data_IF_912316589271
#
_entry.id   IF_912316589271
#
_cell.length_a   1.000
_cell.length_b   1.000
_cell.length_c   1.000
_cell.angle_alpha   90.00
_cell.angle_beta   90.00
_cell.angle_gamma   90.00
#
_symmetry.space_group_name_H-M   'P 1'
#
loop_
_entity.id
_entity.type
_entity.pdbx_description
1 polymer ?
#
# COMPACT_ATOMS: atom_id res chain seq x y z
N UNK A 1 17.85 -28.22 0.51
CA UNK A 1 18.38 -26.77 1.34
C UNK A 1 17.03 -25.60 1.30
N UNK A 2 15.92 -25.40 1.78
CA UNK A 2 15.09 -24.40 1.92
C UNK A 2 15.82 -23.59 2.90
N UNK A 3 16.82 -22.39 2.38
CA UNK A 3 17.12 -21.49 3.35
C UNK A 3 15.98 -20.52 3.14
N UNK A 4 16.30 -20.34 4.41
CA UNK A 4 14.98 -19.37 5.31
C UNK A 4 15.88 -18.11 4.84
N UNK A 5 15.15 -16.99 3.97
CA UNK A 5 15.30 -16.11 3.24
C UNK A 5 14.23 -14.74 3.80
N UNK A 6 15.26 -14.05 4.13
CA UNK A 6 14.15 -13.14 4.95
C UNK A 6 13.74 -11.85 3.37
N UNK A 7 12.63 -11.39 3.50
CA UNK A 7 11.93 -10.61 2.22
C UNK A 7 13.38 -9.29 2.27
N UNK A 8 13.66 -9.57 0.52
CA UNK A 8 14.54 -8.26 0.60
C UNK A 8 14.34 -7.14 0.30
N UNK A 9 12.72 -6.71 0.39
CA UNK A 9 12.56 -5.43 0.61
C UNK A 9 12.40 -5.12 2.34
N UNK A 10 12.22 -5.96 3.26
CA UNK A 10 12.01 -5.79 4.13
C UNK A 10 13.61 -5.12 5.16
N UNK A 11 14.81 -5.85 4.56
CA UNK A 11 15.79 -5.96 4.82
C UNK A 11 16.45 -4.52 4.53
N UNK A 12 15.72 -4.21 3.30
CA UNK A 12 16.24 -2.75 2.93
C UNK A 12 15.55 -1.85 3.44
N UNK A 13 14.24 -2.15 3.94
CA UNK A 13 13.60 -1.09 4.74
C UNK A 13 14.46 -0.57 6.34
N UNK A 14 14.70 -1.75 6.68
CA UNK A 14 14.93 -1.64 8.38
C UNK A 14 16.86 -1.06 8.19
N UNK A 15 17.58 -1.56 7.18
CA UNK A 15 19.18 -1.54 7.03
C UNK A 15 19.15 0.18 6.91
N UNK A 16 18.40 0.41 5.95
CA UNK A 16 18.61 1.98 5.16
C UNK A 16 17.99 2.83 5.92
N UNK A 17 17.20 2.62 6.96
CA UNK A 17 16.43 3.02 7.87
C UNK A 17 17.37 3.53 9.00
N UNK A 18 18.65 2.64 9.31
CA UNK A 18 19.60 2.82 10.36
C UNK A 18 20.26 4.13 10.59
N UNK A 19 20.47 4.44 11.13
CA UNK A 19 21.84 5.58 11.53
C UNK A 19 23.07 5.25 11.57
N UNK A 20 24.02 5.46 10.45
CA UNK A 20 25.08 5.04 9.93
C UNK A 20 25.80 6.31 10.33
N UNK A 21 27.01 6.43 11.19
CA UNK A 21 27.74 7.70 11.14
C UNK A 21 28.70 7.35 10.53
N UNK A 22 29.35 7.63 9.12
CA UNK A 22 30.54 7.52 8.66
C UNK A 22 32.00 8.04 9.32
N UNK A 23 33.07 8.11 9.02
CA UNK A 23 34.24 8.54 9.52
C UNK A 23 34.34 9.80 9.45
N UNK A 24 34.47 10.63 10.61
CA UNK A 24 34.28 12.35 11.28
C UNK A 24 35.18 13.05 10.43
N UNK A 25 36.11 12.17 10.07
CA UNK A 25 37.36 13.23 9.57
C UNK A 25 36.90 13.46 7.82
N UNK A 26 36.13 12.56 7.19
CA UNK A 26 36.08 12.81 5.98
C UNK A 26 34.52 13.75 5.78
N UNK A 27 35.31 14.54 4.29
CA UNK A 27 33.68 15.48 4.24
C UNK A 27 32.74 14.76 3.93
N UNK A 28 31.64 15.08 4.28
CA UNK A 28 30.17 15.18 4.68
C UNK A 28 28.92 13.93 3.73
N UNK A 29 29.62 14.76 2.52
CA UNK A 29 29.34 14.45 1.24
C UNK A 29 29.70 13.05 1.10
N UNK A 30 31.11 12.88 1.28
CA UNK A 30 31.48 11.46 0.51
C UNK A 30 31.37 10.25 2.27
N UNK A 31 31.33 10.82 3.12
CA UNK A 31 30.67 10.41 4.97
C UNK A 31 29.14 9.54 4.48
N UNK A 32 28.48 10.42 3.48
CA UNK A 32 27.17 10.00 3.08
C UNK A 32 27.27 9.28 2.80
N UNK A 33 27.82 8.55 1.34
CA UNK A 33 28.27 7.74 0.52
C UNK A 33 28.72 6.72 1.08
N UNK A 34 30.22 6.63 1.73
CA UNK A 34 30.43 6.02 2.35
C UNK A 34 29.18 4.48 3.36
N UNK A 35 28.69 5.77 3.95
CA UNK A 35 27.65 5.04 5.11
C UNK A 35 26.17 4.43 3.93
N UNK A 36 26.03 4.84 2.95
CA UNK A 36 25.06 4.17 1.97
C UNK A 36 25.84 3.02 1.29
N UNK A 37 26.91 3.05 0.71
CA UNK A 37 27.65 1.86 0.74
C UNK A 37 27.53 0.68 1.70
N UNK A 38 28.30 1.25 2.98
CA UNK A 38 28.31 0.27 3.93
C UNK A 38 26.63 -0.61 4.50
N UNK A 39 25.34 0.42 3.94
CA UNK A 39 24.23 -0.10 4.09
C UNK A 39 24.25 -1.19 2.81
N UNK A 40 24.30 -1.09 1.51
CA UNK A 40 24.41 -1.92 0.65
C UNK A 40 24.65 -3.23 0.58
N UNK A 41 26.28 -3.10 1.22
CA UNK A 41 26.93 -4.52 1.37
C UNK A 41 26.29 -4.91 2.52
N UNK A 42 25.75 -4.74 3.85
CA UNK A 42 24.89 -5.10 4.53
C UNK A 42 23.69 -6.01 4.76
N UNK A 43 22.87 -5.19 3.23
CA UNK A 43 21.91 -6.06 2.42
C UNK A 43 22.16 -6.85 2.25
N UNK A 44 23.20 -6.94 1.05
CA UNK A 44 24.09 -7.71 -0.65
C UNK A 44 24.06 -8.62 0.72
N UNK A 45 24.92 -8.80 1.42
CA UNK A 45 25.61 -9.93 2.62
C UNK A 45 24.42 -11.20 2.71
N UNK A 46 23.49 -9.88 3.80
CA UNK A 46 22.20 -10.58 4.25
C UNK A 46 21.11 -11.35 3.39
N UNK A 47 21.26 -11.13 1.99
CA UNK A 47 20.69 -11.66 1.14
C UNK A 47 21.41 -13.34 0.40
N UNK A 48 22.61 -13.00 0.83
CA UNK A 48 23.42 -14.32 0.55
C UNK A 48 23.38 -14.87 -1.15
N UNK A 49 23.18 -14.04 -2.35
CA UNK A 49 23.10 -13.70 -3.54
C UNK A 49 24.38 -13.85 -4.20
N UNK A 50 25.40 -13.72 -3.23
CA UNK A 50 26.57 -13.72 -3.79
C UNK A 50 27.13 -12.11 -4.85
N UNK A 51 26.40 -10.84 -4.75
CA UNK A 51 26.31 -9.69 -5.28
C UNK A 51 27.05 -9.16 -4.72
N UNK A 52 28.01 -8.04 -5.17
CA UNK A 52 28.86 -7.30 -4.79
C UNK A 52 28.81 -5.90 -5.13
N UNK A 53 29.19 -4.49 -4.89
CA UNK A 53 29.16 -3.59 -5.75
C UNK A 53 30.57 -3.47 -6.53
N UNK A 54 30.05 -2.86 -8.10
CA UNK A 54 30.89 -2.62 -8.80
C UNK A 54 32.23 -2.08 -8.07
N UNK A 55 33.29 -2.04 -9.38
CA UNK A 55 34.44 -1.41 -8.88
C UNK A 55 33.98 0.30 -8.53
N UNK A 56 33.17 1.06 -9.85
CA UNK A 56 33.08 2.03 -10.05
C UNK A 56 32.07 3.19 -8.32
N UNK A 57 31.17 1.59 -8.27
CA UNK A 57 30.66 2.07 -7.42
C UNK A 57 31.05 1.82 -5.69
N UNK A 58 32.23 1.18 -5.58
CA UNK A 58 33.41 1.34 -4.22
C UNK A 58 34.09 2.79 -4.07
N UNK A 59 34.35 3.08 -5.44
CA UNK A 59 34.98 4.70 -5.06
C UNK A 59 34.26 5.37 -4.16
N UNK A 60 35.04 6.14 -3.12
CA UNK A 60 34.51 6.90 -2.04
C UNK A 60 33.85 8.19 -2.22
N UNK A 61 34.16 8.43 -3.81
CA UNK A 61 33.45 9.80 -4.49
C UNK A 61 32.21 10.03 -5.18
N UNK A 62 31.94 8.72 -5.26
CA UNK A 62 30.68 8.31 -6.12
C UNK A 62 29.69 8.78 -5.59
N UNK A 63 28.78 9.59 -5.60
CA UNK A 63 28.00 9.96 -4.83
C UNK A 63 26.98 9.23 -4.99
N UNK A 64 26.23 8.82 -4.28
CA UNK A 64 25.02 7.90 -4.12
C UNK A 64 23.57 8.19 -3.64
N UNK A 65 22.33 8.42 -4.48
CA UNK A 65 21.17 9.06 -3.17
C UNK A 65 20.35 7.95 -3.34
N UNK A 66 19.47 8.38 -1.80
CA UNK A 66 18.91 7.11 -1.05
C UNK A 66 17.59 6.41 -2.28
N UNK A 67 17.13 7.59 -2.86
CA UNK A 67 16.16 6.73 -3.67
C UNK A 67 16.81 5.78 -5.10
N UNK A 68 18.08 6.33 -5.68
CA UNK A 68 18.37 5.22 -6.26
C UNK A 68 18.87 4.02 -5.83
N UNK A 69 19.54 3.99 -4.52
CA UNK A 69 19.55 2.93 -3.81
C UNK A 69 18.27 2.03 -3.70
N UNK A 70 17.15 2.55 -3.20
CA UNK A 70 15.75 2.01 -2.82
C UNK A 70 15.43 1.67 -4.42
N UNK A 71 15.58 2.01 -5.35
CA UNK A 71 15.09 1.74 -6.99
C UNK A 71 16.27 0.00 -7.00
N UNK A 72 17.60 0.40 -7.28
CA UNK A 72 18.43 -0.52 -7.60
C UNK A 72 18.29 -1.59 -6.55
N UNK A 73 17.82 -1.75 -5.15
CA UNK A 73 17.82 -2.97 -4.60
C UNK A 73 16.04 -3.21 -4.37
N UNK A 74 15.27 -2.63 -5.16
CA UNK A 74 13.97 -3.03 -5.42
C UNK A 74 13.73 -3.75 -6.58
N UNK A 75 14.68 -3.76 -7.28
CA UNK A 75 14.72 -4.07 -8.75
C UNK A 75 15.28 -5.28 -8.63
N UNK A 76 16.50 -4.88 -7.91
CA UNK A 76 16.52 -6.94 -7.45
C UNK A 76 16.19 -7.94 -6.39
N UNK A 77 15.06 -7.41 -5.85
CA UNK A 77 14.68 -8.04 -5.14
C UNK A 77 13.44 -8.29 -5.96
N UNK A 78 12.99 -7.99 -6.97
CA UNK A 78 11.77 -8.00 -7.97
C UNK A 78 12.75 -9.48 -8.54
N UNK A 79 14.16 -9.35 -9.30
CA UNK A 79 14.53 -10.27 -9.75
C UNK A 79 14.45 -11.43 -8.83
N UNK A 80 15.16 -11.11 -7.56
CA UNK A 80 14.75 -12.45 -6.85
C UNK A 80 13.59 -13.03 -6.41
N UNK A 81 12.35 -12.51 -7.26
CA UNK A 81 10.86 -12.84 -6.51
C UNK A 81 10.81 -12.60 -5.45
N UNK A 82 10.97 -11.63 -5.16
CA UNK A 82 10.54 -11.08 -3.57
C UNK A 82 9.31 -10.33 -4.10
N UNK A 83 8.06 -10.96 -3.52
CA UNK A 83 7.01 -10.23 -3.99
C UNK A 83 6.49 -8.55 -2.70
N UNK A 84 7.42 -8.31 -1.87
CA UNK A 84 7.57 -7.21 -1.29
C UNK A 84 8.26 -6.08 -2.30
N UNK A 85 8.69 -6.46 -3.23
CA UNK A 85 9.52 -5.17 -4.19
C UNK A 85 7.82 -4.66 -4.47
N UNK A 86 6.58 -6.10 -5.00
CA UNK A 86 5.63 -4.97 -5.62
C UNK A 86 4.24 -4.43 -4.50
N UNK A 87 4.64 -4.66 -3.52
CA UNK A 87 3.99 -4.65 -2.12
C UNK A 87 4.37 -3.14 -1.54
N UNK A 88 5.70 -1.96 -1.58
CA UNK A 88 6.47 -1.38 -0.78
C UNK A 88 4.80 -0.16 -0.66
N UNK A 89 4.72 0.32 0.49
CA UNK A 89 4.08 1.36 0.77
C UNK A 89 3.95 2.80 1.29
N UNK A 90 5.68 3.04 1.20
CA UNK A 90 6.32 4.26 1.89
C UNK A 90 5.73 5.75 0.53
N UNK A 91 6.61 6.76 0.57
CA UNK A 91 6.72 7.70 -0.57
C UNK A 91 6.89 7.22 -1.88
N UNK A 92 6.08 7.85 -3.02
CA UNK A 92 6.64 7.50 -4.67
C UNK A 92 7.67 7.40 -4.60
N UNK A 93 8.75 6.70 -5.15
CA UNK A 93 9.89 7.02 -5.57
C UNK A 93 10.15 7.98 -6.87
N UNK A 94 10.99 8.76 -6.40
CA UNK A 94 11.34 9.62 -7.37
C UNK A 94 12.79 10.02 -7.82
N UNK A 95 13.13 9.49 -9.10
CA UNK A 95 14.65 9.71 -9.82
C UNK A 95 14.66 10.55 -9.77
N UNK A 96 15.42 11.60 -9.28
CA UNK A 96 15.65 13.14 -9.07
C UNK A 96 17.50 13.12 -9.54
N UNK A 97 17.84 13.60 -10.68
CA UNK A 97 19.51 13.86 -10.74
C UNK A 97 20.17 14.68 -9.23
N UNK A 98 21.11 13.98 -8.91
CA UNK A 98 21.83 15.50 -8.37
C UNK A 98 22.81 15.64 -8.67
N UNK A 99 23.65 14.65 -9.70
CA UNK A 99 24.62 14.71 -10.24
C UNK A 99 24.79 13.85 -11.88
N UNK A 100 26.18 14.15 -12.45
CA UNK A 100 26.09 14.14 -13.62
C UNK A 100 26.94 12.73 -13.64
N UNK A 101 27.39 11.88 -12.66
CA UNK A 101 27.70 10.46 -12.74
C UNK A 101 26.78 9.59 -12.24
N UNK A 102 26.04 9.64 -11.63
CA UNK A 102 25.08 8.70 -11.57
C UNK A 102 25.10 7.58 -12.17
N UNK A 103 24.71 5.93 -11.62
CA UNK A 103 24.59 4.82 -12.28
C UNK A 103 23.09 5.00 -12.52
N UNK A 104 22.37 5.72 -12.58
CA UNK A 104 20.97 5.91 -13.31
C UNK A 104 20.96 6.71 -13.81
N UNK A 105 20.42 5.82 -15.41
CA UNK A 105 20.55 6.82 -16.85
C UNK A 105 19.96 8.68 -16.12
N UNK A 106 20.50 9.16 -17.02
CA UNK A 106 20.78 10.75 -16.65
C UNK A 106 19.36 11.41 -16.86
N UNK A 107 17.98 11.19 -16.69
CA UNK A 107 16.82 11.47 -16.28
C UNK A 107 16.28 11.55 -15.45
N UNK A 108 15.65 12.70 -14.52
CA UNK A 108 14.56 12.84 -13.90
C UNK A 108 13.06 12.30 -14.24
N UNK A 109 13.20 11.05 -13.34
CA UNK A 109 11.61 10.02 -13.82
C UNK A 109 11.06 9.64 -12.35
N UNK A 110 10.02 9.66 -12.54
CA UNK A 110 9.05 9.00 -11.81
C UNK A 110 9.32 6.88 -12.18
N UNK A 111 8.69 6.58 -11.05
CA UNK A 111 8.67 5.29 -10.98
C UNK A 111 7.61 4.92 -10.04
N UNK A 112 6.90 3.68 -10.69
CA UNK A 112 6.27 2.65 -10.05
C UNK A 112 6.45 2.29 -8.95
N UNK A 113 7.92 2.10 -8.12
CA UNK A 113 8.18 1.97 -7.05
C UNK A 113 7.76 2.88 -6.23
N UNK A 114 7.80 2.30 -4.80
CA UNK A 114 7.29 3.07 -3.87
C UNK A 114 8.38 2.69 -2.79
N UNK A 115 8.90 3.87 -1.57
CA UNK A 115 9.92 3.33 -1.05
C UNK A 115 9.34 2.22 0.67
N UNK A 116 10.48 1.53 0.46
CA UNK A 116 10.05 0.04 1.24
C UNK A 116 10.23 0.90 2.63
N UNK A 117 9.37 0.59 3.69
CA UNK A 117 9.03 1.09 4.90
C UNK A 117 8.95 -0.39 6.34
N UNK A 118 8.92 -0.12 7.18
CA UNK A 118 9.04 -0.94 8.31
C UNK A 118 7.53 -1.64 8.57
N UNK A 119 6.27 -0.65 7.86
CA UNK A 119 5.46 -1.31 8.24
C UNK A 119 5.02 -2.47 7.19
N UNK A 120 5.96 -2.63 5.81
CA UNK A 120 5.25 -3.56 5.00
C UNK A 120 5.94 -4.86 5.51
N UNK A 121 6.98 -4.82 6.38
CA UNK A 121 7.22 -5.89 7.24
C UNK A 121 6.78 -6.65 8.36
N UNK A 122 5.23 -5.64 8.67
CA UNK A 122 4.78 -5.52 9.99
C UNK A 122 3.86 -6.34 9.90
N UNK A 123 3.63 -7.90 9.44
CA UNK A 123 2.91 -8.71 9.42
C UNK A 123 3.08 -10.23 9.05
N UNK A 124 4.26 -10.09 8.38
CA UNK A 124 5.81 -11.29 8.30
C UNK A 124 6.44 -11.54 8.87
N UNK A 125 6.78 -10.96 9.68
CA UNK A 125 7.98 -11.04 10.51
C UNK A 125 8.55 -12.83 10.90
N UNK A 126 7.41 -13.19 11.44
CA UNK A 126 6.91 -14.68 11.31
C UNK A 126 7.49 -15.79 10.59
N UNK A 127 6.39 -15.09 9.86
CA UNK A 127 6.48 -15.79 8.21
C UNK A 127 6.85 -15.73 6.89
N UNK A 128 8.37 -16.77 6.81
CA UNK A 128 8.77 -16.03 5.37
C UNK A 128 7.99 -16.58 4.64
N UNK A 129 7.72 -15.51 3.51
CA UNK A 129 7.06 -15.37 2.72
C UNK A 129 7.63 -16.04 1.22
N UNK A 130 6.81 -17.03 -0.07
CA UNK A 130 7.14 -17.75 -0.80
C UNK A 130 7.57 -16.88 -1.92
N UNK A 131 8.78 -16.86 -2.36
CA UNK A 131 9.20 -16.23 -3.93
C UNK A 131 8.10 -16.49 -4.73
N UNK A 132 7.87 -15.46 -5.57
CA UNK A 132 6.87 -15.57 -6.90
C UNK A 132 7.26 -16.43 -7.78
N UNK A 133 6.40 -16.83 -8.24
CA UNK A 133 5.81 -17.88 -9.27
C UNK A 133 7.03 -17.66 -9.98
N UNK A 134 7.85 -18.84 -10.39
CA UNK A 134 8.96 -18.71 -11.82
C UNK A 134 8.17 -18.36 -12.93
N UNK A 135 6.92 -18.72 -13.12
CA UNK A 135 6.31 -18.72 -14.41
C UNK A 135 5.95 -17.10 -14.05
N UNK A 136 5.48 -16.26 -13.10
CA UNK A 136 5.75 -14.89 -12.84
C UNK A 136 6.15 -14.01 -14.19
N UNK A 137 5.52 -13.10 -14.99
CA UNK A 137 5.50 -12.83 -16.17
C UNK A 137 5.70 -11.16 -15.79
N UNK A 138 7.09 -10.58 -15.26
CA UNK A 138 7.25 -9.27 -14.92
C UNK A 138 8.51 -8.86 -15.81
N UNK A 139 8.18 -7.95 -16.68
CA UNK A 139 9.26 -6.57 -17.22
C UNK A 139 8.96 -5.52 -16.74
N UNK A 140 10.39 -5.30 -16.72
CA UNK A 140 10.75 -3.35 -16.49
C UNK A 140 11.31 -2.85 -17.65
N UNK A 141 11.22 -1.53 -18.09
CA UNK A 141 11.58 -0.93 -18.98
C UNK A 141 11.61 0.28 -18.93
N UNK A 142 12.09 1.46 -19.39
CA UNK A 142 11.98 2.86 -20.03
C UNK A 142 11.14 3.24 -21.06
N UNK A 143 10.61 3.76 -20.33
CA UNK A 143 9.47 4.64 -22.13
C UNK A 143 9.49 5.70 -21.78
N UNK A 144 9.66 6.72 -23.07
CA UNK A 144 9.90 8.10 -22.87
C UNK A 144 10.57 8.54 -21.98
N UNK A 145 11.24 8.28 -21.22
CA UNK A 145 11.96 8.57 -19.99
C UNK A 145 11.41 8.22 -18.33
N UNK A 146 9.91 7.10 -18.49
CA UNK A 146 9.18 7.07 -16.97
C UNK A 146 9.68 5.84 -17.74
N UNK A 147 10.06 4.92 -16.47
CA UNK A 147 10.09 3.43 -15.89
C UNK A 147 8.75 2.98 -15.47
N UNK A 148 8.54 2.12 -16.34
CA UNK A 148 7.18 0.64 -16.25
C UNK A 148 7.83 -0.72 -15.73
N UNK A 149 6.55 -0.59 -15.21
CA UNK A 149 6.46 -2.02 -15.07
C UNK A 149 5.06 -3.10 -15.74
N UNK A 150 5.72 -4.43 -16.77
CA UNK A 150 4.51 -4.87 -17.45
C UNK A 150 4.34 -6.23 -16.80
N UNK A 151 3.22 -6.27 -16.80
CA UNK A 151 2.71 -7.89 -15.66
C UNK A 151 1.14 -8.04 -15.98
N UNK A 152 0.75 -9.25 -15.66
CA UNK A 152 -0.53 -9.78 -15.32
C UNK A 152 -1.22 -9.30 -14.22
N UNK A 153 -2.51 -8.42 -14.62
CA UNK A 153 -3.41 -7.68 -13.46
C UNK A 153 -4.62 -8.71 -13.70
N UNK A 154 -4.98 -8.83 -12.39
CA UNK A 154 -6.13 -8.93 -11.87
C UNK A 154 -7.24 -7.94 -11.65
N UNK A 155 -8.04 -7.43 -12.41
CA UNK A 155 -9.09 -6.57 -12.16
C UNK A 155 -10.14 -6.80 -10.88
N UNK A 156 -10.64 -6.02 -10.09
CA UNK A 156 -11.86 -6.19 -8.96
C UNK A 156 -12.95 -5.92 -10.18
N UNK A 157 -13.44 -6.90 -10.47
CA UNK A 157 -14.40 -6.48 -11.72
C UNK A 157 -15.57 -5.83 -11.02
N UNK A 158 -16.25 -4.64 -11.03
CA UNK A 158 -16.88 -4.14 -10.30
C UNK A 158 -18.43 -4.50 -10.46
N UNK A 159 -19.12 -5.04 -9.58
CA UNK A 159 -20.49 -4.56 -9.56
C UNK A 159 -20.70 -3.22 -8.90
N UNK A 160 -21.70 -2.66 -8.52
CA UNK A 160 -21.75 -1.50 -8.18
C UNK A 160 -20.92 -0.92 -7.06
N UNK A 161 -19.64 0.13 -7.07
CA UNK A 161 -19.13 0.01 -6.18
C UNK A 161 -19.91 1.27 -5.52
N UNK A 162 -19.79 1.14 -3.61
CA UNK A 162 -20.80 1.82 -3.28
C UNK A 162 -19.81 2.44 -2.15
N UNK A 163 -20.01 4.00 -1.91
CA UNK A 163 -19.45 4.77 -0.95
C UNK A 163 -19.94 4.69 0.76
N UNK A 164 -18.82 4.80 1.06
CA UNK A 164 -19.22 4.37 2.75
C UNK A 164 -20.17 5.75 3.23
N UNK A 165 -20.63 6.57 2.19
CA UNK A 165 -21.35 7.90 2.21
C UNK A 165 -22.92 7.52 1.90
N UNK A 166 -23.01 6.64 1.12
CA UNK A 166 -24.15 6.54 0.29
C UNK A 166 -25.47 6.32 0.87
N UNK A 167 -25.62 5.40 2.28
CA UNK A 167 -26.49 5.74 2.87
C UNK A 167 -26.54 6.39 3.86
N UNK A 168 -27.78 7.87 4.29
CA UNK A 168 -27.39 8.49 5.20
C UNK A 168 -27.75 7.68 6.62
N UNK A 169 -28.78 6.66 6.34
CA UNK A 169 -29.52 5.95 7.64
C UNK A 169 -27.81 5.34 8.59
N UNK A 170 -26.93 4.55 7.78
CA UNK A 170 -26.14 3.89 8.15
C UNK A 170 -24.69 4.77 8.85
N UNK A 171 -24.84 6.25 7.70
CA UNK A 171 -23.69 7.41 8.35
C UNK A 171 -24.18 8.15 9.64
N UNK A 172 -25.17 8.21 10.01
CA UNK A 172 -25.67 8.58 11.30
C UNK A 172 -25.24 7.54 12.47
N UNK A 173 -25.76 6.28 12.19
CA UNK A 173 -25.44 4.95 13.18
C UNK A 173 -23.69 5.49 13.27
N UNK A 174 -23.29 5.43 12.27
CA UNK A 174 -21.73 5.12 12.35
C UNK A 174 -20.96 6.55 13.00
N UNK A 175 -21.72 7.81 12.53
CA UNK A 175 -21.12 8.84 13.70
C UNK A 175 -21.74 8.87 14.80
N UNK A 176 -22.78 8.34 14.86
CA UNK A 176 -23.48 8.31 16.33
C UNK A 176 -22.52 7.43 17.66
N UNK A 177 -22.17 6.37 16.93
CA UNK A 177 -21.20 5.08 17.25
C UNK A 177 -19.94 5.84 17.88
N UNK A 178 -19.03 5.92 16.82
CA UNK A 178 -17.99 6.78 17.16
C UNK A 178 -17.79 8.29 17.72
N UNK A 179 -19.08 9.19 17.82
CA UNK A 179 -19.12 10.10 18.72
C UNK A 179 -19.20 9.43 20.24
N UNK A 180 -19.88 8.68 20.83
CA UNK A 180 -20.18 7.67 21.73
C UNK A 180 -19.12 7.18 22.25
N UNK A 181 -18.32 6.56 21.45
CA UNK A 181 -16.77 6.04 21.43
C UNK A 181 -15.63 7.08 22.58
N UNK A 182 -15.74 7.72 21.85
CA UNK A 182 -14.78 9.26 21.60
C UNK A 182 -15.30 10.14 23.15
N UNK A 183 -16.75 10.24 23.25
CA UNK A 183 -17.05 10.78 24.64
C UNK A 183 -16.85 9.94 25.60
N UNK A 184 -16.94 8.41 25.75
CA UNK A 184 -16.73 7.52 26.90
C UNK A 184 -15.28 6.94 26.91
N UNK A 185 -14.64 7.41 26.14
CA UNK A 185 -12.89 6.84 25.84
C UNK A 185 -13.08 5.24 25.73
N UNK A 186 -13.98 4.85 24.91
CA UNK A 186 -13.59 3.86 24.44
C UNK A 186 -13.00 3.55 23.11
N UNK A 187 -12.38 2.20 23.28
CA UNK A 187 -11.01 1.79 22.42
C UNK A 187 -10.08 2.97 22.50
N UNK A 188 -8.64 2.28 21.94
CA UNK A 188 -7.45 3.26 22.16
C UNK A 188 -7.19 4.67 21.71
N UNK A 189 -6.92 5.22 22.02
CA UNK A 189 -6.59 6.48 22.21
C UNK A 189 -6.21 6.92 20.00
N UNK A 190 -5.83 6.37 19.40
CA UNK A 190 -5.02 6.22 18.11
C UNK A 190 -6.27 7.19 17.11
N UNK A 191 -7.63 6.30 17.24
CA UNK A 191 -8.52 7.44 16.38
C UNK A 191 -8.37 9.01 16.79
N UNK A 192 -8.42 8.74 18.09
CA UNK A 192 -8.53 10.23 18.66
C UNK A 192 -6.84 11.23 18.09
N UNK A 193 -6.00 10.78 18.28
CA UNK A 193 -4.89 11.22 17.37
C UNK A 193 -4.92 11.29 15.82
N UNK A 194 -5.41 10.36 15.37
CA UNK A 194 -5.31 10.87 13.61
C UNK A 194 -6.76 11.68 13.39
N UNK A 195 -7.69 11.59 13.54
CA UNK A 195 -8.69 12.44 13.56
C UNK A 195 -8.34 13.62 14.11
N UNK A 196 -7.58 14.58 15.18
CA UNK A 196 -7.15 15.55 15.34
C UNK A 196 -5.83 15.67 14.24
N UNK A 197 -4.94 15.18 13.83
CA UNK A 197 -4.05 14.96 12.60
C UNK A 197 -4.26 15.91 12.03
N UNK A 198 -2.83 17.22 12.10
CA UNK A 198 -3.32 18.36 11.42
C UNK A 198 -2.98 18.00 9.75
N UNK A 199 -2.04 17.34 9.45
CA UNK A 199 -1.09 16.56 8.19
C UNK A 199 -1.76 15.65 7.69
N UNK A 200 -2.49 14.72 8.34
CA UNK A 200 -4.06 13.68 7.97
C UNK A 200 -4.58 14.56 7.21
N UNK A 201 -5.55 15.03 7.90
CA UNK A 201 -6.70 16.08 7.68
C UNK A 201 -6.17 17.05 6.33
N UNK A 202 -5.00 17.52 6.29
CA UNK A 202 -4.53 18.65 5.04
C UNK A 202 -4.74 18.03 3.92
N UNK A 203 -4.25 16.05 3.88
CA UNK A 203 -3.97 15.36 2.96
C UNK A 203 -5.39 14.84 2.62
N UNK A 204 -6.36 14.34 3.58
CA UNK A 204 -7.10 13.64 3.07
C UNK A 204 -8.46 14.27 3.53
N UNK A 205 -8.51 15.41 3.59
CA UNK A 205 -10.23 16.10 4.15
C UNK A 205 -10.53 15.35 5.53
N UNK A 206 -11.40 15.78 5.91
CA UNK A 206 -12.11 15.15 7.56
C UNK A 206 -11.78 14.02 7.66
N UNK A 207 -10.52 13.67 8.63
CA UNK A 207 -10.32 12.17 9.21
C UNK A 207 -11.15 11.79 10.11
N UNK A 208 -12.02 12.71 10.79
CA UNK A 208 -13.64 12.06 11.41
C UNK A 208 -14.49 11.60 9.99
N UNK A 209 -14.62 12.27 8.74
CA UNK A 209 -15.43 11.89 7.97
C UNK A 209 -14.98 10.32 7.76
N UNK A 210 -13.91 10.02 7.38
CA UNK A 210 -13.43 8.85 6.73
C UNK A 210 -13.26 7.90 7.77
N UNK A 211 -13.24 7.86 8.84
CA UNK A 211 -14.19 7.20 10.02
C UNK A 211 -15.00 6.42 10.03
N UNK A 212 -15.81 7.95 10.04
CA UNK A 212 -17.44 7.70 10.09
C UNK A 212 -17.74 6.67 9.00
N UNK A 213 -17.42 6.73 7.55
CA UNK A 213 -17.66 6.43 6.38
C UNK A 213 -16.29 4.95 6.26
N UNK A 214 -15.39 4.77 7.26
CA UNK A 214 -15.16 3.34 7.19
C UNK A 214 -15.90 2.69 8.33
N UNK A 215 -16.32 3.11 9.17
CA UNK A 215 -17.51 2.25 9.99
C UNK A 215 -18.80 1.99 9.55
N UNK A 216 -19.23 2.81 8.16
CA UNK A 216 -20.78 2.35 7.89
C UNK A 216 -20.35 1.29 6.65
N UNK A 217 -18.96 1.58 6.14
CA UNK A 217 -18.92 0.14 5.32
C UNK A 217 -18.86 -1.06 5.68
N UNK A 218 -18.70 -0.95 7.16
CA UNK A 218 -18.45 -2.24 8.21
C UNK A 218 -19.86 -2.91 8.47
N UNK A 219 -20.68 -1.55 8.72
CA UNK A 219 -22.34 -2.37 9.21
C UNK A 219 -22.70 -2.60 7.56
N UNK A 220 -22.33 -2.24 6.46
CA UNK A 220 -23.25 -2.45 5.20
C UNK A 220 -22.44 -4.17 5.18
N UNK A 221 -21.12 -4.28 5.71
CA UNK A 221 -20.86 -6.02 5.20
C UNK A 221 -21.44 -6.98 6.11
N UNK A 222 -21.50 -5.80 6.97
CA UNK A 222 -21.81 -6.75 8.48
C UNK A 222 -20.53 -7.83 9.93
N UNK A 223 -21.03 -8.28 10.59
CA UNK A 223 -20.14 -9.16 11.54
C UNK A 223 -19.76 -10.21 10.92
N UNK A 224 -20.16 -11.25 10.30
CA UNK A 224 -19.18 -12.21 9.30
C UNK A 224 -18.03 -11.52 8.76
N UNK A 225 -18.23 -10.59 7.62
CA UNK A 225 -17.08 -10.15 7.29
C UNK A 225 -16.12 -9.73 8.03
N UNK A 226 -16.77 -9.07 9.70
CA UNK A 226 -15.29 -8.42 10.25
C UNK A 226 -14.81 -9.77 10.76
N UNK A 227 -15.21 -10.95 11.50
CA UNK A 227 -14.52 -12.30 11.64
C UNK A 227 -13.51 -12.81 11.13
N UNK A 228 -14.17 -12.92 9.86
CA UNK A 228 -13.82 -12.89 8.50
C UNK A 228 -12.01 -12.56 8.12
N UNK A 229 -12.31 -10.92 8.08
CA UNK A 229 -11.30 -10.27 8.33
C UNK A 229 -10.34 -10.42 9.21
N UNK A 230 -10.60 -10.32 10.22
CA UNK A 230 -10.17 -10.96 11.79
C UNK A 230 -9.25 -12.04 11.82
N UNK A 231 -9.98 -13.05 11.81
CA UNK A 231 -9.00 -14.60 11.45
C UNK A 231 -7.59 -14.25 10.52
N UNK A 232 -8.03 -13.73 9.06
CA UNK A 232 -6.99 -13.36 7.95
C UNK A 232 -5.93 -12.69 8.14
N UNK A 233 -6.17 -11.37 8.95
CA UNK A 233 -5.21 -10.58 9.52
C UNK A 233 -4.70 -10.84 11.01
N UNK A 234 -5.11 -12.30 11.40
CA UNK A 234 -4.71 -12.39 12.79
C UNK A 234 -4.77 -11.54 13.86
N UNK A 235 -6.33 -10.81 13.99
CA UNK A 235 -6.63 -9.80 14.58
C UNK A 235 -6.82 -10.23 16.36
N UNK A 236 -5.56 -10.49 17.18
CA UNK A 236 -5.79 -11.01 18.45
C UNK A 236 -6.83 -10.75 19.16
N UNK A 237 -7.17 -9.64 19.11
CA UNK A 237 -8.74 -9.10 20.34
C UNK A 237 -10.01 -10.06 19.77
N UNK A 238 -9.84 -10.08 18.68
CA UNK A 238 -10.94 -11.21 18.22
C UNK A 238 -11.40 -12.26 19.60
N UNK A 239 -10.50 -13.57 19.34
CA UNK A 239 -10.63 -13.86 20.09
C UNK A 239 -11.39 -13.80 21.84
N UNK A 240 -11.14 -12.63 22.45
CA UNK A 240 -11.59 -11.93 23.34
C UNK A 240 -12.70 -11.50 23.32
N UNK A 241 -13.15 -10.14 22.53
CA UNK A 241 -14.31 -9.59 22.50
C UNK A 241 -14.98 -9.65 21.06
N UNK A 242 -14.96 -10.66 19.99
CA UNK A 242 -15.63 -11.15 18.91
C UNK A 242 -16.89 -10.70 18.96
N UNK A 243 -17.24 -12.11 20.27
CA UNK A 243 -18.86 -12.14 19.91
C UNK A 243 -19.74 -11.16 20.48
N UNK A 244 -19.13 -10.31 21.92
CA UNK A 244 -19.73 -9.35 22.51
C UNK A 244 -19.48 -8.11 20.98
N UNK A 245 -18.65 -7.86 20.20
CA UNK A 245 -18.80 -6.82 18.98
C UNK A 245 -19.55 -7.33 18.01
N UNK A 246 -19.42 -8.45 17.61
CA UNK A 246 -20.64 -9.46 16.80
C UNK A 246 -22.37 -8.53 17.14
N UNK A 247 -22.58 -9.31 18.40
CA UNK A 247 -23.72 -8.81 18.98
C UNK A 247 -24.32 -7.36 18.69
N UNK A 248 -22.94 -6.52 19.52
CA UNK A 248 -23.41 -4.91 19.21
C UNK A 248 -23.50 -4.76 17.58
N UNK A 249 -23.18 -5.11 16.78
CA UNK A 249 -23.07 -4.31 15.89
C UNK A 249 -24.10 -5.01 14.92
N UNK A 250 -24.85 -6.30 15.31
CA UNK A 250 -26.06 -7.03 14.94
C UNK A 250 -27.65 -6.29 15.34
N UNK A 251 -27.38 -5.59 17.05
CA UNK A 251 -27.97 -4.73 17.58
C UNK A 251 -28.22 -3.58 17.40
N UNK A 252 -27.23 -3.05 16.92
CA UNK A 252 -27.16 -1.54 16.15
C UNK A 252 -27.84 -1.79 14.68
N UNK A 253 -27.10 -2.74 14.14
CA UNK A 253 -28.21 -2.85 12.42
C UNK A 253 -29.97 -2.85 12.71
N UNK A 254 -29.87 -3.64 13.37
CA UNK A 254 -31.48 -4.09 13.38
C UNK A 254 -32.72 -2.95 14.51
N UNK A 255 -31.78 -2.54 15.02
CA UNK A 255 -32.75 -1.12 15.75
C UNK A 255 -32.61 0.11 15.18
N UNK A 256 -31.55 -0.01 13.83
CA UNK A 256 -31.07 1.62 13.00
C UNK A 256 -30.70 2.62 14.18
N UNK A 257 -29.87 2.14 14.68
CA UNK A 257 -28.78 2.51 15.57
C UNK A 257 -29.34 3.26 17.38
N UNK A 258 -30.70 2.94 17.40
CA UNK A 258 -31.25 3.18 18.27
C UNK A 258 -31.01 2.20 19.85
N UNK A 259 -30.17 0.73 19.35
CA UNK A 259 -29.79 0.00 20.83
C UNK A 259 -29.53 1.45 21.61
N UNK A 260 -30.07 1.20 22.83
CA UNK A 260 -29.68 1.76 24.42
C UNK A 260 -27.90 1.99 24.27
N UNK A 261 -27.37 3.29 24.54
CA UNK A 261 -25.51 3.58 25.00
C UNK A 261 -24.91 2.49 26.27
N UNK A 262 -26.31 2.60 27.29
CA UNK A 262 -26.36 2.14 28.51
C UNK A 262 -26.21 0.49 28.27
N UNK A 263 -26.32 -0.27 27.31
CA UNK A 263 -26.49 -1.47 27.39
C UNK A 263 -25.21 -1.74 25.95
N UNK A 264 -24.40 -0.89 25.78
CA UNK A 264 -23.32 -1.09 25.36
C UNK A 264 -22.31 -1.61 26.16
N UNK A 265 -21.66 -3.06 25.58
CA UNK A 265 -20.90 -3.79 26.51
C UNK A 265 -19.76 -2.39 25.69
N UNK A 266 -18.48 -2.16 27.21
CA UNK A 266 -17.41 -1.46 27.06
C UNK A 266 -16.39 -1.87 26.06
N UNK A 267 -16.15 -3.06 26.47
CA UNK A 267 -14.66 -3.73 25.42
C UNK A 267 -15.21 -4.17 23.83
N UNK A 268 -16.41 -4.70 23.37
CA UNK A 268 -17.15 -4.87 22.60
C UNK A 268 -17.18 -3.63 21.21
N UNK A 269 -17.30 -2.47 21.87
CA UNK A 269 -17.97 -1.30 21.33
C UNK A 269 -16.05 -0.33 21.20
N UNK A 270 -15.40 -0.89 22.06
CA UNK A 270 -14.06 -0.25 22.22
C UNK A 270 -13.21 -1.08 20.96
N UNK A 271 -13.74 -2.50 20.53
CA UNK A 271 -12.80 -2.97 19.42
C UNK A 271 -13.63 -2.80 18.56
N UNK A 272 -15.00 -2.63 18.20
CA UNK A 272 -14.75 -2.02 16.98
C UNK A 272 -14.60 -1.51 16.51
N UNK A 273 -14.34 0.54 17.48
CA UNK A 273 -13.36 1.14 16.87
C UNK A 273 -12.24 0.69 16.46
N UNK A 274 -11.35 0.28 17.84
CA UNK A 274 -9.80 -0.27 17.40
C UNK A 274 -9.86 -0.41 15.89
N UNK A 275 -10.84 -2.01 15.48
CA UNK A 275 -11.20 -2.48 14.48
C UNK A 275 -11.09 -1.21 12.99
N UNK A 276 -11.83 -0.87 13.30
CA UNK A 276 -11.95 0.66 12.18
C UNK A 276 -10.62 1.20 12.02
N UNK A 277 -10.11 1.74 13.65
CA UNK A 277 -8.88 2.22 13.17
C UNK A 277 -7.94 1.13 12.75
N UNK A 278 -7.79 0.01 12.68
CA UNK A 278 -6.88 -0.86 12.16
C UNK A 278 -7.35 -0.76 10.37
N UNK A 279 -8.26 -0.75 9.58
CA UNK A 279 -8.91 -0.18 8.79
C UNK A 279 -8.35 0.57 7.86
N UNK A 280 -8.53 1.61 9.18
CA UNK A 280 -7.59 3.30 8.03
C UNK A 280 -6.68 3.26 8.49
N UNK A 281 -5.65 2.34 8.76
CA UNK A 281 -4.10 3.13 9.22
C UNK A 281 -3.52 1.88 8.50
N UNK A 282 -4.59 0.74 7.87
CA UNK A 282 -3.76 -0.35 7.06
C UNK A 282 -4.13 -0.34 5.95
N UNK A 283 -5.33 0.14 5.17
CA UNK A 283 -5.69 0.84 3.97
C UNK A 283 -5.24 2.16 3.20
N UNK A 284 -5.64 3.04 4.19
CA UNK A 284 -5.18 4.25 3.34
C UNK A 284 -3.57 4.61 3.27
N UNK A 285 -3.61 5.32 2.20
CA UNK A 285 -1.86 5.37 1.25
C UNK A 285 -1.48 6.50 2.31
N UNK A 286 -1.01 6.34 3.80
CA UNK A 286 -0.99 7.71 4.34
C UNK A 286 0.25 8.07 4.14
N UNK A 287 1.36 7.20 3.55
CA UNK A 287 3.09 7.94 3.07
C UNK A 287 3.22 8.47 1.63
N UNK A 288 2.07 8.15 0.62
CA UNK A 288 2.09 7.59 -0.61
C UNK A 288 1.91 9.43 -1.00
N UNK A 289 1.22 9.76 -0.45
CA UNK A 289 0.58 11.17 -0.57
C UNK A 289 1.11 12.59 -0.59
N UNK A 290 1.49 12.84 -1.21
CA UNK A 290 2.10 14.14 -1.40
C UNK A 290 1.17 15.67 -1.65
N UNK A 291 -0.31 15.85 -2.14
CA UNK A 291 -1.09 17.02 -2.51
C UNK A 291 -2.15 16.07 -1.43
N UNK A 292 -3.07 17.19 -1.61
CA UNK A 292 -4.87 16.94 -0.76
C UNK A 292 -5.38 16.04 -1.87
N UNK A 293 -5.77 14.59 -1.47
CA UNK A 293 -6.13 14.12 -2.28
C UNK A 293 -7.35 13.32 -1.32
N UNK A 294 -9.08 13.52 -1.55
CA UNK A 294 -9.77 13.19 -0.73
C UNK A 294 -10.05 11.15 -0.85
N UNK A 295 -8.97 10.30 -0.02
CA UNK A 295 -9.01 9.06 0.20
C UNK A 295 -10.33 9.08 0.67
N UNK A 296 -11.35 7.82 0.13
CA UNK A 296 -12.60 7.78 0.57
C UNK A 296 -12.71 6.41 0.78
N UNK A 297 -13.04 5.31 1.82
CA UNK A 297 -13.40 4.13 1.74
C UNK A 297 -14.83 3.81 0.94
N UNK A 298 -14.59 2.64 0.17
CA UNK A 298 -15.51 1.92 -0.60
C UNK A 298 -15.72 0.43 -0.12
N UNK A 299 -17.16 -0.07 -0.70
CA UNK A 299 -17.04 -1.78 -0.42
C UNK A 299 -17.63 -2.00 -1.80
N UNK A 300 -17.70 -3.22 -2.30
CA UNK A 300 -17.96 -3.96 -3.34
C UNK A 300 -18.68 -4.93 -2.86
N UNK A 301 -19.76 -5.27 -3.18
CA UNK A 301 -20.22 -7.04 -3.37
C UNK A 301 -19.98 -7.51 -4.63
N UNK A 302 -19.40 -8.19 -4.45
CA UNK A 302 -18.58 -9.91 -5.31
C UNK A 302 -20.36 -10.57 -5.79
N UNK A 303 -20.46 -11.42 -7.29
CA UNK A 303 -21.49 -12.31 -7.55
C UNK A 303 -22.16 -13.08 -7.02
N UNK A 304 -21.16 -13.75 -5.75
CA UNK A 304 -20.83 -14.74 -5.34
C UNK A 304 -21.77 -14.30 -3.33
N UNK A 305 -21.84 -12.80 -3.14
CA UNK A 305 -21.98 -12.41 -2.38
C UNK A 305 -21.15 -11.81 -1.69
N UNK A 306 -19.90 -12.37 -1.89
CA UNK A 306 -18.56 -11.92 -0.77
C UNK A 306 -18.27 -10.50 -1.11
N UNK A 307 -17.48 -9.93 0.14
CA UNK A 307 -17.75 -8.52 0.26
C UNK A 307 -16.06 -8.08 0.56
N UNK A 308 -15.82 -6.81 -0.35
CA UNK A 308 -14.35 -6.37 0.02
C UNK A 308 -15.10 -4.83 0.34
N UNK A 309 -13.63 -4.48 0.93
CA UNK A 309 -13.58 -2.62 1.96
C UNK A 309 -11.90 -2.68 0.85
N UNK A 310 -11.72 -1.53 0.64
CA UNK A 310 -10.40 -0.18 0.75
C UNK A 310 -10.94 1.04 0.13
N UNK A 311 -9.64 1.49 -0.03
CA UNK A 311 -9.68 3.25 0.09
C UNK A 311 -9.56 3.43 -1.34
N UNK A 312 -10.50 4.44 -1.87
CA UNK A 312 -9.86 5.19 -3.37
C UNK A 312 -9.94 6.61 -3.09
N UNK A 313 -8.83 6.76 -4.40
CA UNK A 313 -9.32 8.91 -4.41
C UNK A 313 -9.97 9.08 -5.48
N UNK A 314 -10.60 10.14 -5.13
CA UNK A 314 -11.34 10.83 -6.71
C UNK A 314 -11.06 10.27 -7.51
N UNK A 315 -11.88 9.79 -8.61
CA UNK A 315 -11.32 9.88 -10.49
C UNK A 315 -11.94 8.82 -10.84
N UNK A 316 -11.99 8.59 -11.85
CA UNK A 316 -11.80 7.62 -12.73
C UNK A 316 -10.95 6.54 -12.44
N UNK A 317 -10.77 5.15 -11.36
CA UNK A 317 -9.87 4.65 -10.62
C UNK A 317 -10.50 3.13 -10.84
N UNK A 318 -9.17 2.15 -11.36
CA UNK A 318 -9.70 0.99 -11.51
C UNK A 318 -9.04 -0.23 -10.22
N UNK A 319 -9.11 -0.66 -9.68
CA UNK A 319 -8.72 -1.66 -8.73
C UNK A 319 -8.34 -2.70 -9.23
N UNK A 320 -6.82 -3.01 -8.57
CA UNK A 320 -6.43 -4.03 -9.03
C UNK A 320 -5.16 -4.76 -8.42
N UNK A 321 -4.92 -6.65 -8.69
CA UNK A 321 -3.98 -7.06 -8.04
C UNK A 321 -3.19 -7.36 -8.78
N UNK A 322 -1.51 -8.10 -8.60
CA UNK A 322 -0.93 -8.24 -9.96
C UNK A 322 -1.10 -9.45 -9.56
N UNK A 323 -1.29 -10.43 -10.88
CA UNK A 323 -1.72 -11.99 -10.67
C UNK A 323 -0.52 -12.89 -9.98
N UNK A 324 0.83 -12.48 -9.88
CA UNK A 324 1.79 -13.18 -9.61
C UNK A 324 1.47 -12.76 -7.63
N UNK A 325 0.67 -12.13 -7.08
CA UNK A 325 0.37 -11.90 -5.94
C UNK A 325 -1.09 -12.32 -5.72
N UNK A 326 -1.92 -13.63 -6.09
CA UNK A 326 -3.00 -14.00 -5.83
C UNK A 326 -2.73 -15.14 -5.00
N UNK A 327 -1.77 -15.65 -4.66
CA UNK A 327 -1.41 -16.99 -3.53
C UNK A 327 -1.97 -16.13 -2.03
N UNK A 328 -2.36 -16.80 -1.53
CA UNK A 328 -3.05 -16.91 -0.06
C UNK A 328 -1.75 -16.54 0.65
N UNK A 329 -0.54 -17.03 0.76
CA UNK A 329 0.52 -16.28 1.36
C UNK A 329 0.67 -14.74 1.26
N UNK A 330 0.08 -13.88 -0.03
CA UNK A 330 0.61 -12.38 0.08
C UNK A 330 -1.01 -12.09 0.83
N UNK A 331 -1.99 -12.47 1.10
CA UNK A 331 -3.22 -11.95 1.79
C UNK A 331 -2.74 -10.85 2.56
N UNK A 332 -1.96 -10.55 3.42
CA UNK A 332 -1.36 -9.64 4.45
C UNK A 332 -0.75 -8.77 3.32
N UNK A 333 -0.36 -8.62 2.24
CA UNK A 333 0.67 -7.43 2.07
C UNK A 333 -0.23 -6.58 1.33
N UNK A 334 0.48 -4.94 1.38
CA UNK A 334 -0.28 -4.14 0.33
C UNK A 334 -0.50 -4.45 -0.99
N UNK A 335 -1.61 -5.83 -1.58
CA UNK A 335 -1.29 -6.21 -2.87
C UNK A 335 -2.19 -5.34 -3.66
N UNK A 336 -3.16 -4.44 -3.07
CA UNK A 336 -4.32 -3.93 -4.25
C UNK A 336 -3.75 -2.57 -5.29
N UNK A 337 -3.59 -2.34 -6.26
CA UNK A 337 -3.21 -1.33 -7.04
C UNK A 337 -4.35 -0.58 -7.35
N UNK A 338 -4.05 0.35 -7.15
CA UNK A 338 -5.14 1.38 -7.79
C UNK A 338 -4.09 2.50 -9.20
N UNK A 339 -5.00 2.28 -9.58
CA UNK A 339 -4.87 2.32 -11.43
C UNK A 339 -5.64 3.78 -11.88
N UNK A 340 -5.11 4.24 -12.49
CA UNK A 340 -5.92 5.52 -13.33
C UNK A 340 -5.59 5.17 -15.15
N UNK A 341 -6.65 5.15 -15.77
CA UNK A 341 -6.53 5.00 -17.04
C UNK A 341 -5.34 6.16 -17.93
N UNK A 342 -4.70 5.70 -18.88
CA UNK A 342 -3.71 6.72 -19.96
C UNK A 342 -4.09 7.00 -20.63
N UNK A 343 -4.44 8.63 -21.17
CA UNK A 343 -4.87 8.32 -22.78
C UNK A 343 -3.69 9.28 -23.49
N UNK A 344 -2.44 8.68 -23.76
CA UNK A 344 -1.64 9.57 -24.66
C UNK A 344 -2.56 9.58 -26.41
N UNK A 345 -2.41 10.77 -26.41
CA UNK A 345 -2.47 11.72 -27.87
C UNK A 345 -1.04 11.64 -28.11
N UNK A 346 -1.69 9.89 -29.20
CA UNK A 346 -0.19 9.80 -30.81
C UNK A 346 0.34 8.74 -30.95
N UNK A 347 0.33 7.76 -29.31
CA UNK A 347 1.26 6.56 -29.84
C UNK A 347 0.20 5.66 -30.33
N UNK A 348 1.12 4.95 -31.51
CA UNK A 348 -0.48 4.32 -32.16
C UNK A 348 -0.18 2.84 -31.33
N UNK A 349 -1.38 2.78 -30.38
CA UNK A 349 -1.02 1.15 -29.34
C UNK A 349 -2.22 1.08 -28.74
N UNK A 350 -3.28 -0.32 -28.55
CA UNK A 350 -4.25 0.09 -27.37
C UNK A 350 -4.41 0.35 -26.45
N UNK A 351 -5.14 1.87 -26.46
CA UNK A 351 -5.26 2.81 -25.08
C UNK A 351 -5.72 1.56 -23.91
N UNK A 352 -5.93 0.40 -23.59
CA UNK A 352 -6.46 -0.06 -22.51
C UNK A 352 -5.47 -1.15 -21.76
N UNK A 353 -4.33 -0.79 -22.37
CA UNK A 353 -3.32 -1.86 -21.76
C UNK A 353 -1.98 -0.45 -20.72
N UNK A 354 -2.41 0.59 -20.59
CA UNK A 354 -1.90 1.34 -19.78
C UNK A 354 -2.51 2.63 -18.45
N UNK A 355 -1.78 1.96 -17.47
CA UNK A 355 -2.06 2.99 -16.80
C UNK A 355 -0.89 3.10 -15.38
N UNK A 356 -1.42 4.36 -14.53
CA UNK A 356 -0.89 5.36 -13.57
C UNK A 356 -1.36 4.20 -12.47
N UNK A 357 0.03 4.37 -11.61
CA UNK A 357 0.16 4.04 -10.36
C UNK A 357 -0.38 5.06 -9.89
N UNK A 358 -1.43 4.84 -9.06
CA UNK A 358 -1.82 6.29 -8.00
C UNK A 358 -1.24 5.70 -6.55
N UNK A 359 -1.46 4.73 -6.14
CA UNK A 359 -1.13 4.01 -5.15
C UNK A 359 -1.34 2.44 -4.87
N UNK A 360 -0.66 2.05 -3.67
CA UNK A 360 -0.48 0.71 -3.38
C UNK A 360 -1.48 0.29 -2.10
N UNK A 361 -2.57 -0.50 -1.71
CA UNK A 361 -3.54 -0.44 -0.59
C UNK A 361 -3.63 -2.33 0.16
N UNK A 362 -4.31 -1.92 0.77
CA UNK A 362 -4.77 -3.69 1.13
C UNK A 362 -6.54 -3.90 0.80
N UNK A 363 -6.25 -5.31 0.80
CA UNK A 363 -7.55 -5.63 0.51
C UNK A 363 -8.31 -6.06 1.47
N UNK A 364 -9.55 -6.09 2.42
CA UNK A 364 -10.44 -6.35 3.20
C UNK A 364 -11.63 -6.83 2.46
N UNK A 365 -11.43 -8.40 2.77
CA UNK A 365 -12.04 -9.42 2.24
C UNK A 365 -12.82 -10.47 2.63
N UNK A 366 -13.98 -10.95 2.72
CA UNK A 366 -14.82 -12.06 3.65
C UNK A 366 -13.96 -12.83 2.56
N UNK A 367 -14.52 -14.57 3.45
CA UNK A 367 -13.91 -16.05 2.67
C UNK A 367 -14.46 -16.16 1.47
N UNK A 368 -16.15 -15.56 1.39
CA UNK A 368 -16.51 -15.60 -0.68
C UNK A 368 -15.45 -15.05 -1.37
N UNK A 369 -15.15 -13.74 -0.72
CA UNK A 369 -14.58 -12.89 -2.03
C UNK A 369 -12.87 -13.39 -2.42
N UNK A 370 -12.49 -14.39 -1.25
CA UNK A 370 -11.09 -14.66 -1.54
C UNK A 370 -11.43 -15.98 -2.64
N UNK A 371 -11.96 -16.81 -2.14
CA UNK A 371 -12.38 -18.22 -2.81
C UNK A 371 -12.63 -17.50 -4.48
N UNK A 372 -13.39 -16.75 -4.89
CA UNK A 372 -13.38 -16.32 -6.40
C UNK A 372 -12.27 -15.62 -6.65
N UNK A 373 -11.62 -14.83 -5.81
CA UNK A 373 -9.91 -14.34 -6.31
C UNK A 373 -9.12 -16.02 -6.50
N UNK A 374 -9.19 -16.69 -6.07
CA UNK A 374 -8.39 -18.03 -6.56
C UNK A 374 -9.04 -18.88 -7.72
N UNK A 375 -10.42 -18.95 -8.02
CA UNK A 375 -10.93 -19.28 -9.02
C UNK A 375 -11.18 -18.52 -10.52
N UNK A 376 -11.38 -17.61 -10.49
CA UNK A 376 -11.75 -16.68 -11.51
C UNK A 376 -10.26 -16.42 -12.15
N UNK A 377 -9.93 -16.83 -13.16
CA UNK A 377 -8.32 -17.18 -13.69
C UNK A 377 -9.21 -15.97 -15.42
N UNK A 378 -10.00 -15.88 -15.37
CA UNK A 378 -10.76 -15.24 -16.66
C UNK A 378 -11.16 -13.58 -16.58
N UNK A 379 -10.84 -13.17 -15.40
CA UNK A 379 -10.85 -11.74 -15.01
C UNK A 379 -8.92 -11.05 -15.21
N UNK A 380 -8.09 -12.08 -15.69
CA UNK A 380 -6.79 -11.56 -15.69
C UNK A 380 -6.36 -10.78 -17.09
N UNK A 381 -6.20 -9.13 -17.36
CA UNK A 381 -5.53 -9.01 -18.05
C UNK A 381 -4.53 -9.06 -18.51
N UNK A 382 -3.94 -9.60 -19.26
CA UNK A 382 -2.47 -9.74 -19.52
C UNK A 382 -1.48 -8.62 -20.06
N UNK A 383 -0.26 -8.97 -19.40
CA UNK A 383 1.09 -7.60 -20.00
C UNK A 383 0.37 -6.09 -19.73
N UNK A 384 -0.13 -5.85 -18.56
CA UNK A 384 -0.56 -4.60 -18.60
C UNK A 384 0.50 -3.79 -17.69
N UNK A 385 0.81 -2.39 -18.93
CA UNK A 385 1.86 -1.51 -18.61
C UNK A 385 1.39 -0.59 -16.98
N UNK A 386 2.35 -0.54 -16.43
CA UNK A 386 1.85 0.49 -14.85
C UNK A 386 3.20 1.17 -14.88
N UNK A 387 2.77 2.67 -14.80
CA UNK A 387 3.88 3.34 -14.50
C UNK A 387 3.63 3.71 -13.20
N UNK A 388 4.39 4.91 -12.84
CA UNK A 388 4.42 6.04 -11.88
C UNK A 388 3.07 6.99 -11.82
N UNK A 389 3.10 7.54 -10.63
CA UNK A 389 2.56 8.85 -10.58
C UNK A 389 3.17 9.73 -11.52
N UNK A 390 2.41 11.11 -12.23
CA UNK A 390 2.61 11.53 -12.84
C UNK A 390 3.03 12.76 -11.61
N UNK A 391 4.13 13.59 -11.79
CA UNK A 391 5.04 14.30 -10.41
C UNK A 391 5.13 15.85 -11.71
N UNK A 392 4.98 16.72 -11.02
CA UNK A 392 4.64 18.16 -11.89
C UNK A 392 5.72 18.63 -11.98
N UNK A 393 6.50 18.07 -10.56
CA UNK A 393 8.11 18.63 -10.67
C UNK A 393 9.06 17.97 -11.66
N UNK A 394 8.81 16.63 -11.72
CA UNK A 394 9.13 15.47 -12.98
C UNK A 394 9.21 15.67 -14.29
N UNK A 395 7.96 16.19 -14.53
CA UNK A 395 6.85 16.69 -15.58
C UNK A 395 7.33 17.92 -16.19
N UNK A 396 7.83 19.25 -15.35
CA UNK A 396 8.54 20.19 -15.36
C UNK A 396 10.00 19.97 -15.82
N UNK A 397 10.78 19.33 -15.17
CA UNK A 397 12.19 19.25 -15.49
C UNK A 397 12.21 18.59 -16.89
N UNK A 398 11.49 17.31 -17.33
CA UNK A 398 11.31 16.75 -18.46
C UNK A 398 10.93 17.31 -19.70
N UNK A 399 10.02 18.61 -19.56
CA UNK A 399 9.71 19.36 -20.33
C UNK A 399 10.50 20.54 -20.66
N UNK A 400 11.81 21.03 -19.98
CA UNK A 400 12.74 21.87 -19.91
C UNK A 400 13.47 21.15 -20.71
N UNK A 401 13.92 19.83 -20.28
CA UNK A 401 15.15 19.40 -21.32
C UNK A 401 14.05 18.90 -22.65
N UNK A 402 13.78 18.84 -22.70
CA UNK A 402 12.64 18.59 -24.38
C UNK A 402 12.95 19.76 -25.02
N UNK A 403 12.46 20.36 -24.81
CA UNK A 403 12.91 21.84 -25.26
C UNK A 403 15.02 22.56 -25.35
N UNK A 404 15.49 21.44 -25.11
CA UNK A 404 16.99 21.66 -25.71
C UNK A 404 17.54 20.41 -26.60
N UNK A 405 16.66 20.20 -27.36
CA UNK A 405 16.82 18.64 -28.04
C UNK A 405 15.80 18.89 -29.10
#
# INVERSE_FOLDING_TARGET
>A
MRRYHREVSTVVAEVLGMEAGGDPRIAAKQRAADAMKDKISIILNTMECGLALTAEMRDPTMPLNKSECHYMLLMLALAAQDPGALCSVGPPMRLTQAYVDSPLTPTASSTWLFEPTNVDSGLNNYRTLHRLPASARIDTGLELGEHYVQLDLRFLTSNEVKHGYDDPATMEIASHFLDVCKRRKFGRNRIRYLVTDVAANRHFGSMADVYSQTLACVLECGPDWVEDVCLHYGVGRWKQDGEGAWNLLVALKNTGGRWPESAWNAQAAGFIADFVNFLVIRGMPQRQILHREEWRPIWVSRKDGGKIITFVPPGEIEAAVPAALLDDDYIQLARLWLLQPRTLSGVAGDPTCRWTLLGKSVIFSDSPALQEAHTGRTDIREQQRVFGREDPEIQRLLRERSLYY
#
